data_IF_395982002302
#
_entry.id   IF_395982002302
#
_cell.length_a   1.000
_cell.length_b   1.000
_cell.length_c   1.000
_cell.angle_alpha   90.00
_cell.angle_beta   90.00
_cell.angle_gamma   90.00
#
_symmetry.space_group_name_H-M   'P 1'
#
loop_
_entity.id
_entity.type
_entity.pdbx_description
1 polymer ?
#
# COMPACT_ATOMS: atom_id res chain seq x y z
N UNK A 1 -2.37 17.37 13.08
CA UNK A 1 -3.02 17.32 11.27
C UNK A 1 -2.19 15.99 11.35
N UNK A 2 -2.68 14.73 10.67
CA UNK A 2 -1.88 13.35 10.96
C UNK A 2 -1.46 14.10 9.27
N UNK A 3 -0.30 14.18 8.95
CA UNK A 3 0.03 13.86 7.21
C UNK A 3 -0.18 12.61 6.43
N UNK A 4 -1.12 12.00 6.15
CA UNK A 4 -1.49 11.26 5.19
C UNK A 4 -0.62 11.53 3.73
N UNK A 5 0.06 10.38 3.54
CA UNK A 5 0.82 10.61 2.50
C UNK A 5 0.60 9.72 0.88
N UNK A 6 -0.52 10.73 0.20
CA UNK A 6 -0.97 10.36 -1.14
C UNK A 6 0.17 9.01 -1.70
N UNK A 7 0.29 7.57 -1.75
CA UNK A 7 1.06 6.70 -2.52
C UNK A 7 0.96 6.58 -4.07
N UNK A 8 -0.37 6.82 -4.33
CA UNK A 8 -0.53 7.09 -5.67
C UNK A 8 -2.25 6.08 -5.73
N UNK A 9 -2.96 5.45 -6.67
CA UNK A 9 -3.49 5.04 -7.51
C UNK A 9 -3.35 3.26 -7.55
N UNK A 10 -4.02 2.68 -7.22
CA UNK A 10 -3.99 1.03 -7.69
C UNK A 10 -5.53 0.46 -8.09
N UNK A 11 -5.43 -0.04 -8.93
CA UNK A 11 -7.14 0.20 -9.54
C UNK A 11 -8.27 1.41 -9.51
N UNK A 12 -9.22 0.89 -8.81
CA UNK A 12 -10.17 2.09 -8.33
C UNK A 12 -9.52 2.41 -7.00
N UNK A 13 -8.92 2.15 -6.33
CA UNK A 13 -8.51 2.82 -5.00
C UNK A 13 -7.10 3.29 -4.82
N UNK A 14 -7.47 5.14 -4.24
CA UNK A 14 -6.67 5.74 -4.04
C UNK A 14 -5.80 5.12 -2.56
N UNK A 15 -4.52 5.10 -2.81
CA UNK A 15 -3.53 4.08 -1.85
C UNK A 15 -2.87 5.82 -0.66
N UNK A 16 -3.01 5.71 0.36
CA UNK A 16 -2.66 6.82 1.50
C UNK A 16 -1.50 5.74 2.55
N UNK A 17 -0.82 6.42 2.75
CA UNK A 17 0.30 5.75 3.68
C UNK A 17 0.13 6.67 5.05
N UNK A 18 -0.24 6.19 6.32
CA UNK A 18 0.03 7.22 7.81
C UNK A 18 1.33 6.65 8.14
N UNK A 19 2.28 7.63 8.37
CA UNK A 19 3.79 6.96 9.07
C UNK A 19 3.72 7.19 10.55
N UNK A 20 2.69 7.48 11.09
CA UNK A 20 2.37 7.35 12.71
C UNK A 20 2.18 5.75 13.34
N UNK A 21 1.16 5.35 12.06
CA UNK A 21 0.72 3.90 12.63
C UNK A 21 1.02 3.10 11.74
N UNK A 22 1.68 3.33 10.73
CA UNK A 22 2.59 2.41 10.08
C UNK A 22 1.70 1.63 8.86
N UNK A 23 0.14 2.36 8.77
CA UNK A 23 -0.86 1.83 7.72
C UNK A 23 -0.71 2.52 6.28
N UNK A 24 -1.37 1.67 5.38
CA UNK A 24 -1.93 2.12 3.97
C UNK A 24 -3.24 1.74 3.96
N UNK A 25 -4.09 3.26 3.81
CA UNK A 25 -5.25 3.13 3.88
C UNK A 25 -5.65 3.17 2.03
N UNK A 26 -6.09 2.05 1.52
CA UNK A 26 -7.06 1.82 0.22
C UNK A 26 -8.54 2.70 0.38
N UNK A 27 -9.07 4.00 -0.37
CA UNK A 27 -9.98 4.36 -0.61
C UNK A 27 -10.58 3.70 -1.96
N UNK A 28 -11.52 3.27 -2.00
CA UNK A 28 -12.31 3.59 -3.84
C UNK A 28 -13.02 5.00 -3.51
N UNK A 29 -12.93 5.03 -5.09
CA UNK A 29 -13.27 6.53 -5.16
C UNK A 29 -14.83 6.50 -5.41
N UNK A 30 -15.55 5.38 -6.26
CA UNK A 30 -16.73 5.15 -5.98
C UNK A 30 -17.71 5.62 -5.77
N UNK A 31 -17.78 4.75 -4.37
CA UNK A 31 -18.39 3.97 -3.52
C UNK A 31 -18.01 3.55 -2.04
N UNK A 32 -17.01 4.72 -1.53
CA UNK A 32 -16.71 4.88 -0.08
C UNK A 32 -15.91 3.51 0.86
N UNK A 33 -16.03 2.44 -0.51
CA UNK A 33 -15.60 1.54 0.19
C UNK A 33 -13.34 1.30 0.53
N UNK A 34 -13.59 1.08 1.15
CA UNK A 34 -12.10 1.64 1.93
C UNK A 34 -11.34 -0.07 2.44
N UNK A 35 -10.08 -0.25 2.64
CA UNK A 35 -8.99 -1.30 2.91
C UNK A 35 -7.92 -0.79 3.93
N UNK A 36 -8.09 -1.46 4.89
CA UNK A 36 -6.80 -1.41 5.71
C UNK A 36 -5.35 -2.25 6.00
N UNK A 37 -4.67 -2.01 5.47
CA UNK A 37 -3.76 -2.64 5.86
C UNK A 37 -2.52 -2.12 6.66
N UNK A 38 -1.66 -3.09 7.37
CA UNK A 38 -0.12 -3.16 7.79
C UNK A 38 0.69 -2.57 7.01
N UNK A 39 1.38 -1.55 6.86
CA UNK A 39 3.28 -1.55 6.35
C UNK A 39 4.04 -2.03 6.65
N UNK A 40 4.79 -3.24 6.48
CA UNK A 40 5.00 -3.23 5.30
C UNK A 40 4.50 -4.61 5.05
N UNK A 41 3.75 -5.40 5.40
CA UNK A 41 3.59 -6.90 5.29
C UNK A 41 2.79 -6.71 4.35
N UNK A 42 1.98 -5.68 4.13
CA UNK A 42 0.44 -5.60 3.80
C UNK A 42 -0.34 -6.88 4.13
N UNK A 43 -0.72 -7.26 5.43
CA UNK A 43 -1.69 -7.79 5.99
C UNK A 43 -3.24 -7.38 6.28
N UNK A 44 -3.92 -7.33 5.89
CA UNK A 44 -5.49 -6.96 6.07
C UNK A 44 -5.83 -6.82 7.35
N UNK A 45 -5.75 -5.34 8.06
CA UNK A 45 -6.43 -5.01 9.71
C UNK A 45 -8.30 -4.86 9.22
N UNK A 46 -8.05 -4.33 8.25
CA UNK A 46 -10.14 -4.08 8.39
C UNK A 46 -10.29 -3.93 6.82
N UNK A 47 -11.67 -4.32 6.45
CA UNK A 47 -12.04 -3.43 4.86
C UNK A 47 -13.49 -3.45 4.89
N UNK A 48 -13.80 -2.13 4.47
CA UNK A 48 -15.71 -1.76 4.48
C UNK A 48 -16.25 -2.19 2.85
N UNK A 49 -16.49 -2.52 2.76
CA UNK A 49 -17.28 -2.78 1.33
C UNK A 49 -17.09 -2.88 0.22
N UNK A 50 -15.10 -3.73 0.63
CA UNK A 50 -14.50 -4.24 -0.23
C UNK A 50 -14.75 -5.71 -0.58
N UNK A 51 -14.78 -6.90 -1.51
CA UNK A 51 -15.14 -8.19 -1.51
C UNK A 51 -13.37 -8.76 -1.62
N UNK A 52 -13.81 -10.26 -1.02
CA UNK A 52 -12.70 -10.80 -1.09
C UNK A 52 -11.42 -10.63 -1.95
N UNK A 53 -12.35 -11.12 -3.47
CA UNK A 53 -11.53 -11.09 -4.57
C UNK A 53 -10.50 -9.88 -5.04
N UNK A 54 -11.49 -8.55 -4.58
CA UNK A 54 -11.01 -7.05 -4.81
C UNK A 54 -9.62 -7.07 -3.41
N UNK A 55 -9.69 -7.54 -2.32
CA UNK A 55 -9.08 -7.22 -1.24
C UNK A 55 -7.79 -8.21 -1.92
N UNK A 56 -7.88 -9.75 -2.50
CA UNK A 56 -6.59 -10.42 -2.89
C UNK A 56 -5.63 -9.47 -3.60
N UNK A 57 -6.39 -9.18 -4.96
CA UNK A 57 -6.02 -8.19 -5.95
C UNK A 57 -5.69 -7.22 -5.21
N UNK A 58 -6.17 -5.93 -4.97
CA UNK A 58 -5.54 -5.10 -3.88
C UNK A 58 -4.03 -5.42 -3.04
N UNK A 59 -4.00 -6.45 -2.21
CA UNK A 59 -3.06 -6.98 -1.44
C UNK A 59 -1.96 -7.02 -2.31
N UNK A 60 -2.06 -7.89 -3.35
CA UNK A 60 -1.24 -8.56 -4.66
C UNK A 60 -0.24 -6.88 -5.36
N UNK A 61 -1.12 -6.53 -5.95
CA UNK A 61 -0.53 -5.16 -5.80
C UNK A 61 0.18 -4.19 -5.08
N UNK A 62 -0.06 -4.15 -4.16
CA UNK A 62 0.54 -3.56 -2.64
C UNK A 62 1.80 -4.17 -2.55
N UNK A 63 2.21 -6.08 -2.52
CA UNK A 63 3.26 -6.44 -2.10
C UNK A 63 3.65 -6.12 -3.46
N UNK A 64 4.09 -6.41 -4.64
CA UNK A 64 4.53 -5.77 -5.84
C UNK A 64 4.78 -4.41 -5.98
N UNK A 65 4.16 -3.56 -5.43
CA UNK A 65 4.87 -2.26 -5.68
C UNK A 65 5.74 -2.13 -4.38
N UNK A 66 5.42 -2.19 -3.15
CA UNK A 66 6.45 -2.00 -1.95
C UNK A 66 7.53 -2.94 -1.79
N UNK A 67 7.58 -4.28 -2.74
CA UNK A 67 8.52 -5.08 -2.63
C UNK A 67 9.15 -4.67 -3.91
N UNK A 68 8.71 -3.56 -4.78
CA UNK A 68 9.47 -3.61 -6.15
C UNK A 68 10.80 -2.46 -5.56
N UNK A 69 10.06 -1.50 -4.29
CA UNK A 69 10.81 -0.12 -3.65
C UNK A 69 11.67 -0.48 -2.74
N UNK A 70 11.74 -2.26 -1.93
CA UNK A 70 12.55 -2.41 -1.36
C UNK A 70 13.85 -2.99 -1.93
N UNK A 71 13.45 -3.51 -3.53
CA UNK A 71 14.69 -4.21 -4.26
C UNK A 71 15.40 -2.74 -5.20
N UNK A 72 14.65 -2.07 -5.28
CA UNK A 72 15.26 -0.58 -5.89
C UNK A 72 16.57 0.06 -4.86
N UNK A 73 16.05 -0.02 -3.54
CA UNK A 73 16.62 0.30 -2.14
C UNK A 73 18.10 -0.48 -2.09
N UNK A 74 18.03 -1.38 -2.29
CA UNK A 74 18.90 -2.86 -2.56
C UNK A 74 20.01 -2.38 -3.35
N UNK A 75 19.26 -2.53 -4.61
CA UNK A 75 20.56 -2.25 -5.85
C UNK A 75 21.01 -0.74 -5.54
N UNK A 76 20.82 0.14 -5.44
CA UNK A 76 21.08 1.31 -4.85
C UNK A 76 22.63 1.07 -3.82
N UNK A 77 22.77 0.08 -2.54
CA UNK A 77 23.59 0.19 -2.04
C UNK A 77 24.60 -0.82 -2.55
N UNK A 78 25.03 -1.50 -3.76
CA UNK A 78 25.67 -2.38 -3.81
C UNK A 78 26.57 -1.61 -5.15
N UNK A 79 26.55 -0.60 -5.16
CA UNK A 79 27.84 0.21 -6.53
C UNK A 79 28.47 1.56 -5.94
N UNK A 80 28.50 0.90 -4.45
CA UNK A 80 30.01 1.54 -3.54
C UNK A 80 30.77 0.63 -2.95
N UNK A 81 31.39 -0.14 -4.21
CA UNK A 81 32.43 -1.02 -4.10
C UNK A 81 33.86 -0.74 -5.11
N UNK A 82 34.36 -0.27 -5.21
CA UNK A 82 36.04 0.05 -5.77
C UNK A 82 36.05 -0.58 -7.02
#
# INVERSE_FOLDING_TARGET
>A
MTDLHKCGRIGDFDVYYNPVNKRMICERTSDLAAALFEYPSCDLVHNWGVNAQELSQLRSQLINRFSSTNIAAKENSNNDYF
#
